data_IF_530996703574
#
_entry.id   IF_530996703574
#
_cell.length_a   1.000
_cell.length_b   1.000
_cell.length_c   1.000
_cell.angle_alpha   90.00
_cell.angle_beta   90.00
_cell.angle_gamma   90.00
#
_symmetry.space_group_name_H-M   'P 1'
#
loop_
_entity.id
_entity.type
_entity.pdbx_description
1 polymer ?
#
# COMPACT_ATOMS: atom_id res chain seq x y z
N UNK A 1 14.17 20.04 6.12
CA UNK A 1 13.52 19.30 4.24
C UNK A 1 12.56 20.21 3.70
N UNK A 2 13.37 21.18 2.74
CA UNK A 2 12.22 22.21 1.62
C UNK A 2 11.06 21.28 1.21
N UNK A 3 9.75 21.46 1.99
CA UNK A 3 8.75 20.65 1.08
C UNK A 3 8.16 21.48 -0.26
N UNK A 4 8.47 22.60 -0.55
CA UNK A 4 7.86 23.44 -1.28
C UNK A 4 8.75 23.95 -2.83
N UNK A 5 10.16 23.50 -3.01
CA UNK A 5 10.72 23.27 -3.85
C UNK A 5 10.66 22.99 -5.42
N UNK A 6 10.13 24.01 -6.54
CA UNK A 6 9.88 23.55 -7.70
C UNK A 6 11.01 23.70 -8.40
N UNK A 7 11.62 22.77 -9.06
CA UNK A 7 13.00 23.04 -10.21
C UNK A 7 12.64 23.74 -11.49
N UNK A 8 13.32 24.40 -11.79
CA UNK A 8 13.18 25.93 -12.72
C UNK A 8 12.96 25.00 -14.09
N UNK A 9 13.37 23.88 -14.60
CA UNK A 9 13.06 23.02 -15.33
C UNK A 9 11.05 22.21 -15.62
N UNK A 10 10.79 22.82 -14.56
CA UNK A 10 9.10 22.26 -14.38
C UNK A 10 8.56 23.29 -14.39
N UNK A 11 7.83 22.80 -15.96
CA UNK A 11 6.64 24.18 -16.31
C UNK A 11 5.59 24.06 -14.82
N UNK A 12 5.63 25.11 -14.84
CA UNK A 12 4.44 25.74 -13.98
C UNK A 12 2.95 24.99 -14.07
N UNK A 13 2.48 24.96 -15.01
CA UNK A 13 1.40 24.32 -16.32
C UNK A 13 1.16 22.89 -15.58
N UNK A 14 2.07 22.22 -15.29
CA UNK A 14 2.16 20.96 -15.15
C UNK A 14 2.16 20.60 -13.37
N UNK A 15 2.80 21.93 -12.32
CA UNK A 15 2.33 21.37 -11.29
C UNK A 15 1.33 21.23 -9.92
N UNK A 16 0.93 19.71 -9.93
CA UNK A 16 -0.18 19.62 -9.39
C UNK A 16 -0.23 19.46 -7.50
N UNK A 17 -0.98 19.91 -6.43
CA UNK A 17 -1.01 19.31 -5.40
C UNK A 17 -1.66 17.98 -5.37
N UNK A 18 -0.73 16.78 -5.53
CA UNK A 18 -1.05 15.29 -5.14
C UNK A 18 -0.26 14.66 -4.25
N UNK A 19 -0.24 13.82 -3.06
CA UNK A 19 0.31 13.46 -1.88
C UNK A 19 -0.39 11.72 -1.88
N UNK A 20 0.35 11.17 -2.31
CA UNK A 20 0.20 9.48 -1.96
C UNK A 20 -0.11 8.96 -0.16
N UNK A 21 -0.15 10.72 0.38
CA UNK A 21 0.24 9.83 1.90
C UNK A 21 -1.02 11.03 2.21
N UNK A 22 -0.82 12.32 2.24
CA UNK A 22 -1.24 13.80 2.75
C UNK A 22 -2.83 13.62 1.76
N UNK A 23 -3.35 13.48 0.67
CA UNK A 23 -4.09 13.87 -0.15
C UNK A 23 -5.52 13.48 0.33
N UNK A 24 -6.61 14.52 0.32
CA UNK A 24 -7.58 13.82 0.88
C UNK A 24 -8.24 12.28 0.48
N UNK A 25 -8.83 11.32 1.45
CA UNK A 25 -8.82 10.02 0.87
C UNK A 25 -7.66 8.98 1.00
N UNK A 26 -6.41 9.44 0.92
CA UNK A 26 -5.40 8.72 1.25
C UNK A 26 -4.84 8.40 2.68
N UNK A 27 -5.58 8.96 3.81
CA UNK A 27 -5.12 8.95 5.16
C UNK A 27 -6.15 7.43 5.45
N UNK A 28 -5.50 6.43 6.62
CA UNK A 28 -5.81 5.77 6.47
C UNK A 28 -7.32 5.63 7.40
N UNK A 29 -8.54 5.32 6.62
CA UNK A 29 -9.56 5.48 7.56
C UNK A 29 -10.49 4.06 7.61
N UNK A 30 -11.42 3.90 8.45
CA UNK A 30 -12.35 2.64 8.69
C UNK A 30 -13.18 2.66 7.13
N UNK A 31 -12.89 1.72 6.28
CA UNK A 31 -13.90 2.04 5.18
C UNK A 31 -13.34 3.08 4.03
N UNK A 32 -12.17 3.50 4.38
CA UNK A 32 -11.96 4.35 3.30
C UNK A 32 -11.58 3.69 1.90
N UNK A 33 -11.15 4.45 0.77
CA UNK A 33 -10.97 3.98 -0.97
C UNK A 33 -10.31 5.03 -0.77
N UNK A 34 -8.71 4.25 -0.72
CA UNK A 34 -7.27 5.00 -1.51
C UNK A 34 -7.40 5.15 -3.47
N UNK A 35 -7.95 4.05 -4.17
CA UNK A 35 -8.57 3.94 -5.20
C UNK A 35 -9.38 5.09 -5.42
N UNK A 36 -10.49 5.12 -5.30
CA UNK A 36 -11.18 6.31 -5.13
C UNK A 36 -10.67 7.97 -5.26
N UNK A 37 -9.57 7.87 -4.12
CA UNK A 37 -8.93 9.34 -3.81
C UNK A 37 -7.67 8.79 -4.68
N UNK A 38 -6.89 8.16 -5.38
CA UNK A 38 -5.87 8.07 -6.45
C UNK A 38 -6.69 8.90 -7.48
N UNK A 39 -7.50 8.08 -7.72
CA UNK A 39 -8.53 8.21 -9.23
C UNK A 39 -9.50 9.57 -9.52
N UNK A 40 -9.18 10.28 -8.65
CA UNK A 40 -9.47 12.10 -9.26
C UNK A 40 -7.73 12.19 -10.03
N UNK A 41 -6.55 11.80 -10.00
CA UNK A 41 -5.60 12.07 -10.83
C UNK A 41 -5.55 11.93 -12.60
N UNK A 42 -7.02 10.85 -12.71
CA UNK A 42 -7.23 10.73 -14.05
C UNK A 42 -7.86 12.25 -14.60
N UNK A 43 -8.30 12.79 -14.12
CA UNK A 43 -8.50 14.28 -14.44
C UNK A 43 -7.65 15.31 -14.71
N UNK A 44 -6.31 15.10 -13.68
CA UNK A 44 -5.18 16.02 -13.97
C UNK A 44 -4.22 15.74 -15.60
N UNK A 45 -3.00 16.26 -16.05
CA UNK A 45 -2.63 16.00 -17.11
C UNK A 45 -2.07 14.78 -16.84
N UNK A 46 -1.34 13.96 -17.82
CA UNK A 46 -0.86 12.84 -18.13
C UNK A 46 -0.17 12.11 -17.62
N UNK A 47 1.35 13.39 -17.18
CA UNK A 47 1.88 13.69 -16.70
C UNK A 47 2.25 14.72 -15.90
N UNK A 48 2.34 14.65 -14.48
CA UNK A 48 2.58 16.32 -13.76
C UNK A 48 3.37 15.91 -12.83
N UNK A 49 3.96 16.84 -11.80
CA UNK A 49 4.60 16.97 -10.89
C UNK A 49 4.32 17.57 -9.81
N UNK A 50 4.39 16.74 -8.46
CA UNK A 50 4.15 16.66 -7.35
C UNK A 50 5.30 17.04 -6.68
N UNK A 51 5.38 17.98 -5.74
CA UNK A 51 6.07 18.59 -5.27
C UNK A 51 6.45 18.18 -3.62
N UNK A 52 5.98 17.19 -3.29
CA UNK A 52 5.81 16.36 -1.82
C UNK A 52 5.65 15.30 -1.78
N UNK A 53 6.25 14.59 -2.91
CA UNK A 53 6.11 12.46 -3.34
C UNK A 53 7.14 11.99 -3.56
N UNK A 54 7.72 10.93 -3.33
CA UNK A 54 7.30 9.95 -2.28
C UNK A 54 7.37 9.97 -0.93
N UNK A 55 7.66 9.01 -0.07
CA UNK A 55 7.95 9.15 0.99
C UNK A 55 8.79 10.35 1.95
N UNK A 56 9.78 10.53 0.91
CA UNK A 56 11.19 11.34 0.94
C UNK A 56 10.52 12.67 1.31
N UNK A 57 9.25 13.26 1.14
CA UNK A 57 9.12 14.66 0.73
C UNK A 57 9.62 15.36 -0.44
N UNK A 58 10.46 14.61 -1.41
CA UNK A 58 11.09 15.48 -2.67
C UNK A 58 9.97 15.85 -3.69
N UNK A 59 10.31 16.17 -4.41
CA UNK A 59 9.25 16.24 -5.73
C UNK A 59 9.33 15.18 -6.60
N UNK A 60 8.24 15.03 -7.55
CA UNK A 60 8.34 13.74 -8.53
C UNK A 60 7.30 13.96 -9.32
N UNK A 61 7.65 13.20 -10.88
CA UNK A 61 6.82 13.71 -11.32
C UNK A 61 5.76 12.18 -11.53
N UNK A 62 4.52 12.35 -11.32
CA UNK A 62 3.11 11.22 -11.51
C UNK A 62 3.05 11.37 -12.79
N UNK A 63 2.84 9.95 -13.33
CA UNK A 63 2.73 9.34 -14.57
C UNK A 63 1.31 8.55 -14.79
N UNK A 64 -0.20 8.96 -14.84
CA UNK A 64 -1.43 8.61 -14.50
C UNK A 64 -1.98 7.27 -15.92
N UNK A 65 -1.28 7.44 -17.20
CA UNK A 65 -1.52 6.35 -18.35
C UNK A 65 -1.04 5.59 -18.49
N UNK A 66 -1.36 3.91 -17.75
CA UNK A 66 -0.74 2.79 -17.68
C UNK A 66 0.23 2.17 -19.26
N UNK A 67 -0.30 2.77 -20.18
CA UNK A 67 1.03 2.94 -21.53
C UNK A 67 2.16 3.32 -20.96
N UNK A 68 2.45 4.48 -20.35
CA UNK A 68 3.29 5.37 -20.75
C UNK A 68 3.60 5.32 -19.12
N UNK A 69 3.47 4.34 -18.06
CA UNK A 69 4.05 3.70 -16.80
C UNK A 69 4.60 2.58 -16.95
N UNK A 70 4.50 1.76 -18.85
CA UNK A 70 4.99 0.18 -19.08
C UNK A 70 6.47 0.84 -19.56
N UNK A 71 6.24 1.94 -20.81
CA UNK A 71 7.43 2.79 -21.11
C UNK A 71 8.29 3.02 -19.91
N UNK A 72 8.11 3.48 -18.94
CA UNK A 72 8.93 3.94 -17.88
C UNK A 72 9.66 2.81 -16.81
N UNK A 73 8.83 2.03 -17.02
CA UNK A 73 9.18 0.62 -16.10
C UNK A 73 10.08 -0.40 -17.29
N UNK A 74 9.98 0.09 -18.19
CA UNK A 74 10.24 -1.26 -19.45
C UNK A 74 11.82 -0.12 -20.05
N UNK A 75 12.39 0.87 -19.73
CA UNK A 75 13.08 1.74 -20.08
C UNK A 75 14.08 1.80 -18.97
N UNK A 76 15.01 0.74 -18.68
CA UNK A 76 15.96 0.60 -17.93
C UNK A 76 17.29 1.61 -17.96
N UNK A 77 17.35 2.02 -19.19
CA UNK A 77 18.50 3.06 -19.23
C UNK A 77 18.62 4.69 -18.60
N UNK A 78 17.21 4.56 -19.25
CA UNK A 78 16.58 6.20 -18.67
C UNK A 78 16.25 6.49 -17.05
N UNK A 79 15.47 5.06 -17.03
CA UNK A 79 14.75 5.24 -15.25
C UNK A 79 15.31 4.25 -14.32
N UNK A 80 16.06 4.59 -13.34
CA UNK A 80 16.86 3.94 -12.59
C UNK A 80 15.84 3.43 -11.19
N UNK A 81 15.86 1.99 -11.10
CA UNK A 81 15.34 1.41 -9.65
C UNK A 81 16.34 1.97 -8.74
N UNK A 82 17.11 2.23 -8.75
CA UNK A 82 18.17 2.74 -7.27
C UNK A 82 17.82 4.32 -6.87
N UNK A 83 16.90 3.84 -6.21
CA UNK A 83 16.35 5.46 -5.86
C UNK A 83 16.20 4.99 -3.70
N UNK A 84 16.83 3.87 -3.15
CA UNK A 84 17.01 4.06 -1.67
C UNK A 84 15.59 4.09 -1.18
N UNK A 85 14.62 4.45 -1.40
CA UNK A 85 13.03 4.80 -0.78
C UNK A 85 12.90 3.17 -0.68
N UNK A 86 12.83 2.15 -0.55
CA UNK A 86 12.71 0.96 0.09
C UNK A 86 13.52 0.46 0.95
N UNK A 87 14.63 0.60 0.78
CA UNK A 87 15.76 0.43 1.79
C UNK A 87 15.58 1.52 3.37
N UNK A 88 15.42 2.88 2.46
CA UNK A 88 15.46 3.56 3.96
C UNK A 88 13.85 3.86 4.77
N UNK A 89 13.14 2.98 4.10
CA UNK A 89 11.86 3.06 4.51
C UNK A 89 12.27 1.48 5.47
N UNK A 90 12.75 0.59 5.18
CA UNK A 90 13.26 -0.14 6.37
C UNK A 90 14.21 -0.07 7.76
N UNK A 91 15.00 1.31 7.19
CA UNK A 91 16.08 1.65 8.11
C UNK A 91 17.68 1.32 7.75
N UNK A 92 17.52 0.57 6.49
CA UNK A 92 18.50 0.28 5.96
C UNK A 92 19.05 1.00 4.91
N UNK A 93 20.58 1.18 5.20
CA UNK A 93 21.60 1.86 4.06
C UNK A 93 22.15 0.75 3.09
N UNK A 94 22.08 -0.10 2.67
CA UNK A 94 22.15 -1.09 1.66
C UNK A 94 20.90 -0.90 0.58
N UNK A 95 21.23 -1.38 -0.49
CA UNK A 95 19.64 -1.85 -1.77
C UNK A 95 19.45 -2.98 -1.31
N UNK A 96 17.89 -2.62 -1.21
CA UNK A 96 16.83 -3.88 -1.65
C UNK A 96 16.92 -4.62 -2.38
N UNK A 97 17.83 -5.75 -2.50
CA UNK A 97 18.49 -6.74 -3.75
C UNK A 97 17.12 -7.65 -3.47
N UNK A 98 16.34 -7.87 -4.57
CA UNK A 98 16.57 -7.16 -6.59
C UNK A 98 16.30 -6.35 -6.43
N UNK A 99 15.06 -5.80 -5.80
CA UNK A 99 14.66 -4.05 -6.42
C UNK A 99 14.93 -3.47 -6.57
N UNK A 100 15.62 -2.93 -6.28
CA UNK A 100 16.34 -1.81 -6.20
C UNK A 100 18.02 -1.75 -7.06
N UNK A 101 18.26 -2.54 -7.59
CA UNK A 101 19.23 -3.06 -8.45
C UNK A 101 19.00 -3.05 -10.04
N UNK A 102 20.23 -2.85 -10.51
CA UNK A 102 20.15 -2.53 -12.15
C UNK A 102 21.08 -3.80 -12.82
N UNK A 103 20.99 -3.92 -13.91
CA UNK A 103 21.52 -4.67 -14.69
C UNK A 103 22.82 -4.83 -14.94
N UNK A 104 23.54 -5.52 -14.96
CA UNK A 104 23.74 -6.68 -14.76
C UNK A 104 23.22 -7.28 -13.20
N UNK A 105 23.70 -7.19 -12.08
CA UNK A 105 23.38 -7.26 -11.00
C UNK A 105 22.29 -7.82 -10.41
N UNK A 106 21.02 -7.39 -11.01
CA UNK A 106 19.69 -7.47 -11.10
C UNK A 106 19.20 -8.62 -11.21
N UNK A 107 19.64 -9.23 -12.68
CA UNK A 107 19.41 -10.26 -13.10
C UNK A 107 20.23 -11.68 -12.45
N UNK A 108 21.40 -11.47 -11.74
CA UNK A 108 22.42 -12.28 -11.05
C UNK A 108 21.36 -12.73 -9.66
N UNK A 109 20.98 -11.73 -9.15
CA UNK A 109 20.43 -12.05 -7.84
C UNK A 109 19.20 -12.88 -8.05
N UNK A 110 18.47 -12.47 -9.05
CA UNK A 110 17.08 -13.06 -9.83
C UNK A 110 17.08 -14.08 -10.09
N UNK A 111 18.40 -14.49 -10.59
CA UNK A 111 18.73 -16.14 -11.22
C UNK A 111 18.92 -17.19 -9.86
N UNK A 112 18.88 -16.51 -8.71
CA UNK A 112 18.82 -17.14 -7.54
C UNK A 112 17.60 -17.25 -6.50
N UNK A 113 16.99 -16.13 -7.06
CA UNK A 113 15.62 -16.21 -6.13
C UNK A 113 14.18 -16.72 -7.14
N UNK A 114 14.54 -16.70 -8.34
CA UNK A 114 13.58 -17.19 -9.31
C UNK A 114 12.98 -18.95 -8.97
N UNK A 115 14.49 -19.47 -8.87
CA UNK A 115 13.56 -20.76 -8.75
C UNK A 115 12.75 -21.35 -7.65
N UNK A 116 13.18 -20.42 -6.33
CA UNK A 116 11.78 -20.53 -5.45
C UNK A 116 10.76 -20.49 -5.32
N UNK A 117 10.16 -19.56 -6.25
CA UNK A 117 9.30 -19.09 -7.12
C UNK A 117 8.56 -19.72 -7.70
N UNK A 118 9.11 -20.68 -8.27
CA UNK A 118 8.28 -21.17 -9.29
C UNK A 118 7.10 -21.82 -9.22
N UNK A 119 5.92 -21.89 -10.33
CA UNK A 119 4.55 -23.13 -10.14
C UNK A 119 4.59 -24.14 -9.28
N UNK A 120 5.20 -24.85 -9.67
CA UNK A 120 5.66 -26.08 -8.37
C UNK A 120 5.81 -25.54 -7.23
N UNK A 121 6.91 -24.85 -7.10
CA UNK A 121 6.71 -24.67 -5.76
C UNK A 121 6.12 -23.74 -4.88
N UNK A 122 5.51 -22.76 -5.65
CA UNK A 122 4.48 -22.13 -4.92
C UNK A 122 3.08 -22.84 -5.14
N UNK A 123 2.99 -24.23 -5.44
CA UNK A 123 1.61 -24.77 -5.04
C UNK A 123 2.26 -25.81 -4.27
N UNK A 124 3.58 -26.37 -3.93
CA UNK A 124 3.74 -26.86 -2.58
C UNK A 124 3.37 -26.45 -1.16
N UNK A 125 3.22 -24.90 -1.30
CA UNK A 125 2.54 -24.63 0.05
C UNK A 125 1.20 -24.32 0.23
N UNK A 126 0.47 -25.41 -0.95
CA UNK A 126 -1.08 -24.59 -1.05
C UNK A 126 -1.61 -25.36 0.51
N UNK A 127 -1.14 -26.65 0.60
CA UNK A 127 -1.85 -26.88 1.80
C UNK A 127 -1.16 -26.38 3.00
N UNK A 128 -0.04 -25.86 3.20
CA UNK A 128 0.23 -25.11 4.49
C UNK A 128 -0.64 -23.77 4.71
N UNK A 129 -0.63 -23.06 3.73
CA UNK A 129 -1.44 -21.27 3.25
C UNK A 129 -2.47 -21.70 3.68
N UNK A 130 -3.38 -22.71 2.96
CA UNK A 130 -4.45 -23.05 3.31
C UNK A 130 -4.78 -23.53 4.55
N UNK A 131 -4.44 -24.33 5.38
CA UNK A 131 -4.32 -24.60 6.84
C UNK A 131 -4.47 -22.85 7.78
N UNK A 132 -3.71 -22.48 7.77
CA UNK A 132 -3.28 -20.83 8.17
C UNK A 132 -4.42 -20.07 7.82
N UNK A 133 -5.05 -20.09 6.85
CA UNK A 133 -5.57 -19.07 6.06
C UNK A 133 -7.60 -19.54 6.67
N UNK A 134 -7.36 -20.80 7.33
CA UNK A 134 -8.81 -21.59 7.89
C UNK A 134 -8.34 -21.32 9.45
N UNK A 135 -7.64 -21.66 9.90
CA UNK A 135 -7.56 -20.97 11.15
C UNK A 135 -7.19 -19.71 11.51
N UNK A 136 -6.94 -19.16 10.76
CA UNK A 136 -7.65 -16.82 11.42
C UNK A 136 -8.91 -16.68 11.00
N UNK A 137 -9.36 -17.47 9.42
CA UNK A 137 -11.04 -17.11 9.69
C UNK A 137 -11.60 -17.72 10.51
N UNK A 138 -11.44 -19.07 10.90
CA UNK A 138 -11.98 -20.00 12.28
C UNK A 138 -12.01 -19.21 13.33
N UNK A 139 -10.79 -17.97 13.62
CA UNK A 139 -10.49 -17.23 15.01
C UNK A 139 -11.58 -16.26 15.15
N UNK A 140 -11.57 -15.48 13.50
CA UNK A 140 -12.27 -14.67 13.52
C UNK A 140 -13.65 -14.73 13.91
N UNK A 141 -14.02 -15.59 13.14
CA UNK A 141 -15.53 -16.06 13.21
C UNK A 141 -15.51 -16.46 14.66
N UNK A 142 -15.24 -16.97 15.38
CA UNK A 142 -15.25 -17.64 16.97
C UNK A 142 -15.15 -16.54 17.73
N UNK A 143 -13.85 -15.32 17.58
CA UNK A 143 -13.97 -13.57 18.25
C UNK A 143 -15.32 -12.65 18.02
N UNK A 144 -15.52 -12.90 16.47
CA UNK A 144 -17.30 -12.00 16.61
C UNK A 144 -18.32 -13.28 17.02
N UNK A 145 -18.32 -14.51 17.20
CA UNK A 145 -19.04 -14.97 18.10
C UNK A 145 -19.15 -14.84 19.74
N UNK A 146 -18.21 -14.84 20.26
CA UNK A 146 -17.72 -13.94 21.54
C UNK A 146 -18.41 -13.04 21.49
N UNK A 147 -17.77 -12.21 20.71
CA UNK A 147 -18.29 -10.01 21.01
C UNK A 147 -19.76 -10.17 21.08
N UNK A 148 -20.18 -10.95 19.47
CA UNK A 148 -22.03 -10.99 20.02
C UNK A 148 -23.05 -11.51 20.65
N UNK A 149 -22.00 -12.47 21.74
CA UNK A 149 -22.71 -13.54 22.95
C UNK A 149 -22.26 -12.21 24.30
N UNK A 150 -21.26 -11.82 24.36
CA UNK A 150 -21.15 -10.55 25.43
C UNK A 150 -22.40 -9.38 25.20
N UNK A 151 -22.39 -8.88 24.03
CA UNK A 151 -23.45 -7.87 23.64
C UNK A 151 -24.57 -8.33 23.78
N UNK A 152 -24.99 -9.17 23.17
CA UNK A 152 -26.64 -9.77 23.86
C UNK A 152 -26.80 -10.39 25.15
N UNK A 153 -25.43 -10.75 25.89
CA UNK A 153 -26.05 -10.96 27.56
C UNK A 153 -26.13 -9.61 28.39
N UNK A 154 -25.33 -8.35 27.99
CA UNK A 154 -25.20 -6.87 28.18
C UNK A 154 -26.61 -6.61 27.92
N UNK A 155 -26.88 -6.55 26.90
CA UNK A 155 -28.87 -6.42 26.68
C UNK A 155 -30.02 -7.07 27.53
N UNK A 156 -29.38 -8.73 27.64
CA UNK A 156 -30.58 -9.21 28.53
C UNK A 156 -30.27 -8.74 29.93
N UNK A 157 -29.29 -8.50 30.27
CA UNK A 157 -28.86 -7.90 31.84
C UNK A 157 -29.64 -6.50 31.88
N UNK A 158 -29.50 -5.67 31.05
CA UNK A 158 -30.03 -4.54 30.96
C UNK A 158 -31.80 -4.54 30.83
N UNK A 159 -31.79 -5.81 30.22
CA UNK A 159 -33.51 -5.95 29.96
C UNK A 159 -34.16 -5.88 31.42
N UNK A 160 -33.61 -7.30 31.88
CA UNK A 160 -34.15 -7.53 33.27
C UNK A 160 -33.95 -6.52 34.67
N UNK A 161 -32.65 -5.62 34.54
CA UNK A 161 -32.65 -4.45 35.63
C UNK A 161 -33.89 -3.47 35.17
N UNK A 162 -33.85 -3.28 33.68
CA UNK A 162 -35.37 -2.57 33.53
C UNK A 162 -36.45 -2.65 34.05
N UNK A 163 -37.25 -4.38 34.04
CA UNK A 163 -38.26 -4.86 34.44
C UNK A 163 -38.43 -4.97 35.81
N UNK A 164 -37.62 -5.15 36.48
CA UNK A 164 -37.25 -5.35 37.79
C UNK A 164 -37.76 -4.26 38.69
N UNK A 165 -37.30 -2.79 37.50
CA UNK A 165 -37.34 -1.44 37.96
C UNK A 165 -38.83 -1.02 38.21
N UNK A 166 -39.39 -1.73 36.96
CA UNK A 166 -40.99 -1.54 36.71
C UNK A 166 -42.07 -2.00 37.21
N UNK A 167 -41.38 -3.52 38.34
CA UNK A 167 -42.10 -4.18 39.37
C UNK A 167 -42.27 -3.75 40.07
N UNK A 168 -41.61 -2.37 41.19
CA UNK A 168 -41.58 -2.22 42.36
C UNK A 168 -41.83 -0.64 42.03
#
# INVERSE_FOLDING_TARGET
MQRDYIPDHVPSALVRDFSLFTSPGMAPTANGDPHAAVARVHGEPHIFYSPYNPRDGRGTWVITRARDQRKVLEDIETFSSHRSIFSSALGEDWPMIPLELQPPDHGIFRALLDPLFTPRRVMALERNVRKQASALINLAMSARAVRRAATNACLCSALDCAYRLALA
#
